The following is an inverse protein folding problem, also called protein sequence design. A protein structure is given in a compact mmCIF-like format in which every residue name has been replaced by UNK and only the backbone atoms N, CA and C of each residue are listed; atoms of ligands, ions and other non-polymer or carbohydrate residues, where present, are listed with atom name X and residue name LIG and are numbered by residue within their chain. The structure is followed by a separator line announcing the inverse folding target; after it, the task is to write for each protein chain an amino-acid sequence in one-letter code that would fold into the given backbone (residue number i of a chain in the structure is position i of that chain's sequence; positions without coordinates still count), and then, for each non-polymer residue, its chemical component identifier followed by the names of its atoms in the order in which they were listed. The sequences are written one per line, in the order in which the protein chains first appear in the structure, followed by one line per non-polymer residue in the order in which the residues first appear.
data_IF_495817460753
#
_entry.id   IF_495817460753
#
_cell.length_a   1.000
_cell.length_b   1.000
_cell.length_c   1.000
_cell.angle_alpha   90.00
_cell.angle_beta   90.00
_cell.angle_gamma   90.00
#
_symmetry.space_group_name_H-M   'P 1'
#
loop_
_entity.id
_entity.type
_entity.pdbx_description
1 polymer ?
#
# COMPACT_ATOMS: atom_id res chain seq x y z
N UNK A 1 38.78 12.02 43.60
CA UNK A 1 39.58 11.19 43.74
C UNK A 1 38.87 9.81 44.62
N UNK A 2 39.37 8.44 43.91
CA UNK A 2 39.12 7.09 43.91
C UNK A 2 38.93 7.17 42.48
N UNK A 3 39.72 6.43 41.35
CA UNK A 3 39.60 5.87 40.42
C UNK A 3 39.35 4.07 40.95
N UNK A 4 38.24 3.27 40.34
CA UNK A 4 37.73 2.18 40.13
C UNK A 4 37.89 1.51 38.69
N UNK A 5 39.44 0.89 39.13
CA UNK A 5 40.39 -0.19 37.56
C UNK A 5 39.40 -1.54 38.15
N UNK A 6 38.66 -1.85 37.27
CA UNK A 6 38.14 -2.95 36.36
C UNK A 6 39.31 -3.46 35.52
N UNK A 7 39.57 -4.99 36.70
CA UNK A 7 40.77 -5.64 35.91
C UNK A 7 39.77 -6.78 35.09
N UNK A 8 39.46 -7.46 33.73
CA UNK A 8 39.13 -8.41 33.52
C UNK A 8 39.76 -9.59 32.95
N UNK A 9 39.82 -10.22 33.67
CA UNK A 9 40.38 -11.87 33.70
C UNK A 9 39.77 -12.21 32.40
N UNK A 10 40.54 -12.55 31.45
CA UNK A 10 39.93 -13.63 30.41
C UNK A 10 40.21 -14.89 30.31
N UNK A 11 39.30 -15.67 30.30
CA UNK A 11 39.73 -17.49 30.00
C UNK A 11 40.24 -17.52 28.89
N UNK A 12 41.60 -18.35 29.25
CA UNK A 12 42.13 -19.11 27.82
C UNK A 12 40.81 -19.91 27.30
N UNK A 13 41.00 -20.02 25.93
CA UNK A 13 40.03 -20.95 25.41
C UNK A 13 40.76 -21.67 24.88
N UNK A 14 41.31 -23.01 24.99
CA UNK A 14 41.83 -24.09 24.32
C UNK A 14 41.64 -24.16 22.46
N UNK A 15 42.31 -24.09 22.00
CA UNK A 15 42.38 -24.38 20.47
C UNK A 15 42.29 -26.14 20.60
N UNK A 16 41.02 -26.71 20.70
CA UNK A 16 41.18 -28.39 19.77
C UNK A 16 40.65 -28.28 18.71
N UNK A 17 41.81 -28.32 18.12
CA UNK A 17 41.63 -28.91 16.88
C UNK A 17 40.97 -30.08 16.39
N UNK A 18 39.45 -30.12 16.11
CA UNK A 18 38.53 -30.79 15.68
C UNK A 18 38.64 -31.40 14.10
N UNK A 19 39.89 -32.08 13.81
CA UNK A 19 39.66 -32.41 12.44
C UNK A 19 38.69 -33.58 12.08
N UNK A 20 37.15 -33.05 11.56
CA UNK A 20 36.06 -33.41 11.92
C UNK A 20 34.96 -33.08 10.87
N UNK A 21 34.99 -33.83 9.71
CA UNK A 21 33.77 -34.25 8.58
C UNK A 21 33.54 -33.32 7.60
N UNK A 22 34.41 -32.77 7.04
CA UNK A 22 34.44 -32.28 5.64
C UNK A 22 34.14 -33.36 4.30
N UNK A 23 32.70 -33.99 4.54
CA UNK A 23 32.24 -35.12 3.63
C UNK A 23 31.04 -34.97 3.39
N UNK A 24 30.48 -33.50 3.62
CA UNK A 24 28.73 -33.44 3.50
C UNK A 24 28.29 -32.04 2.50
N UNK A 25 29.25 -31.85 1.71
CA UNK A 25 29.09 -30.87 0.87
C UNK A 25 29.15 -30.70 -0.59
N UNK A 26 28.85 -31.74 -1.33
CA UNK A 26 28.87 -31.73 -2.82
C UNK A 26 27.21 -32.46 -3.27
N UNK A 27 26.56 -32.15 -2.60
CA UNK A 27 25.09 -31.78 -3.00
C UNK A 27 25.28 -30.67 -3.78
N UNK A 28 25.00 -30.64 -5.22
CA UNK A 28 25.29 -29.90 -6.01
C UNK A 28 24.20 -28.45 -5.99
N UNK A 29 24.64 -27.68 -5.56
CA UNK A 29 23.55 -26.75 -5.17
C UNK A 29 22.96 -26.23 -6.18
N UNK A 30 21.63 -26.38 -6.28
CA UNK A 30 20.93 -25.99 -7.14
C UNK A 30 20.65 -24.22 -7.63
N UNK A 31 20.76 -24.24 -8.59
CA UNK A 31 20.30 -22.43 -8.93
C UNK A 31 19.25 -21.85 -8.25
N UNK A 32 19.10 -20.66 -7.82
CA UNK A 32 17.85 -20.15 -7.23
C UNK A 32 16.88 -19.94 -8.10
N UNK A 33 15.63 -19.94 -7.52
CA UNK A 33 14.41 -19.56 -8.15
C UNK A 33 14.40 -17.84 -7.52
N UNK A 34 14.27 -16.93 -8.34
CA UNK A 34 13.81 -15.74 -7.56
C UNK A 34 11.97 -15.12 -7.75
N UNK A 35 12.05 -14.82 -6.89
CA UNK A 35 10.08 -14.49 -6.23
C UNK A 35 10.30 -13.20 -5.94
N UNK A 36 9.08 -12.46 -6.80
CA UNK A 36 9.04 -10.86 -6.93
C UNK A 36 7.74 -11.08 -6.59
N UNK A 37 7.03 -10.37 -5.44
CA UNK A 37 5.48 -10.38 -5.55
C UNK A 37 5.18 -9.17 -6.03
N UNK A 38 4.07 -8.92 -6.31
CA UNK A 38 3.82 -8.21 -7.01
C UNK A 38 2.24 -7.76 -6.51
N UNK A 39 1.64 -6.96 -5.78
CA UNK A 39 0.45 -6.69 -4.87
C UNK A 39 0.39 -5.44 -5.10
N UNK A 40 -1.15 -4.88 -5.05
CA UNK A 40 -1.82 -4.23 -5.18
C UNK A 40 -1.93 -3.52 -6.61
N UNK A 41 -2.44 -2.60 -6.78
CA UNK A 41 -2.39 -1.49 -8.20
C UNK A 41 -0.71 -1.73 -9.04
N UNK A 42 -1.27 -1.88 -10.33
CA UNK A 42 0.38 -1.47 -10.73
C UNK A 42 0.87 -0.73 -11.38
N UNK A 43 1.50 0.10 -10.46
CA UNK A 43 2.10 2.06 -10.97
C UNK A 43 3.29 1.76 -11.93
N UNK A 44 3.82 3.09 -11.99
CA UNK A 44 5.07 3.22 -12.79
C UNK A 44 6.49 2.33 -11.87
N UNK A 45 6.44 2.37 -10.43
CA UNK A 45 7.59 1.97 -9.94
C UNK A 45 7.23 0.10 -9.65
N UNK A 46 5.80 -0.43 -9.69
CA UNK A 46 5.90 -1.67 -9.82
C UNK A 46 6.26 -2.28 -11.29
N UNK A 47 6.07 -1.49 -12.42
CA UNK A 47 6.34 -1.75 -13.60
C UNK A 47 7.53 -2.12 -13.57
N UNK A 48 8.76 -0.68 -13.01
CA UNK A 48 9.81 -0.60 -13.44
C UNK A 48 10.74 -1.52 -12.75
N UNK A 49 10.00 -2.41 -11.58
CA UNK A 49 10.31 -3.59 -10.46
C UNK A 49 10.38 -4.74 -11.06
N UNK A 50 9.41 -4.74 -11.70
CA UNK A 50 9.33 -5.96 -12.46
C UNK A 50 10.38 -6.58 -13.59
N UNK A 51 10.74 -5.34 -14.39
CA UNK A 51 11.80 -4.97 -15.83
C UNK A 51 12.76 -5.10 -14.70
N UNK A 52 13.58 -4.79 -13.42
CA UNK A 52 14.52 -4.54 -12.96
C UNK A 52 14.75 -5.90 -12.03
N UNK A 53 13.56 -6.61 -11.70
CA UNK A 53 13.69 -8.17 -11.17
C UNK A 53 14.36 -9.14 -12.22
N UNK A 54 13.32 -9.03 -13.71
CA UNK A 54 14.06 -10.11 -14.79
C UNK A 54 15.44 -9.77 -14.73
N UNK A 55 15.90 -8.39 -14.95
CA UNK A 55 17.86 -8.18 -15.62
C UNK A 55 18.28 -8.56 -14.25
N UNK A 56 17.88 -8.48 -13.21
CA UNK A 56 18.85 -8.98 -11.70
C UNK A 56 18.47 -10.53 -11.51
N UNK A 57 17.77 -11.05 -11.70
CA UNK A 57 17.55 -12.10 -11.75
C UNK A 57 18.10 -13.22 -12.99
N UNK A 58 18.39 -12.60 -13.96
CA UNK A 58 19.56 -12.93 -15.30
C UNK A 58 21.09 -12.89 -14.81
N UNK A 59 21.05 -11.41 -14.23
CA UNK A 59 22.36 -11.33 -14.00
C UNK A 59 22.86 -12.20 -12.50
N UNK A 60 22.16 -12.60 -11.70
CA UNK A 60 22.45 -13.09 -10.52
C UNK A 60 22.41 -15.00 -10.94
N UNK A 61 22.35 -14.92 -11.43
CA UNK A 61 22.35 -16.94 -12.28
C UNK A 61 21.13 -17.14 -11.58
N UNK A 62 19.74 -17.04 -11.57
CA UNK A 62 18.53 -17.18 -11.84
C UNK A 62 18.05 -18.46 -12.59
N UNK A 63 17.70 -19.67 -12.01
CA UNK A 63 17.27 -20.87 -13.21
C UNK A 63 15.69 -20.01 -13.78
N UNK A 64 15.42 -19.49 -13.02
CA UNK A 64 14.00 -19.31 -13.07
C UNK A 64 13.44 -17.57 -12.43
N UNK A 65 12.49 -17.01 -12.97
CA UNK A 65 11.78 -15.56 -11.84
C UNK A 65 10.19 -16.28 -11.91
N UNK A 66 9.67 -16.38 -10.85
CA UNK A 66 8.18 -16.05 -10.43
C UNK A 66 8.24 -15.16 -10.09
N UNK A 67 6.76 -14.50 -10.76
CA UNK A 67 5.61 -13.04 -10.18
C UNK A 67 4.60 -14.03 -9.56
N UNK A 68 4.28 -13.54 -8.60
CA UNK A 68 3.41 -13.48 -7.49
C UNK A 68 2.44 -12.32 -7.73
N UNK A 69 1.36 -13.07 -8.39
CA UNK A 69 0.51 -11.51 -8.70
C UNK A 69 -0.94 -11.51 -7.65
N UNK A 70 -0.61 -10.74 -7.09
CA UNK A 70 -2.23 -10.21 -6.52
C UNK A 70 -2.55 -9.16 -6.17
N UNK A 71 -3.26 -8.20 -7.62
CA UNK A 71 -3.93 -7.26 -8.25
C UNK A 71 -5.02 -6.93 -8.60
N UNK A 72 -5.32 -5.93 -8.61
CA UNK A 72 -6.65 -5.60 -8.85
C UNK A 72 -6.91 -4.67 -10.53
N UNK A 73 -5.95 -4.55 -11.01
CA UNK A 73 -5.56 -3.97 -11.74
C UNK A 73 -4.24 -3.13 -11.96
N UNK A 74 -4.11 -2.00 -13.40
CA UNK A 74 -2.81 -0.90 -13.50
C UNK A 74 -3.29 0.42 -13.72
N UNK A 75 -2.33 1.43 -12.87
CA UNK A 75 -2.83 2.66 -13.22
C UNK A 75 -2.17 3.45 -13.94
N UNK A 76 -0.98 2.35 -14.72
CA UNK A 76 -0.08 2.75 -15.67
C UNK A 76 -0.98 2.85 -17.41
N UNK A 77 0.25 3.41 -18.22
CA UNK A 77 -0.50 3.71 -19.26
C UNK A 77 -0.71 2.26 -20.34
N UNK A 78 -1.30 2.51 -20.86
CA UNK A 78 -1.13 0.87 -21.96
C UNK A 78 0.02 0.70 -22.78
N UNK A 79 0.61 1.58 -23.13
CA UNK A 79 1.91 1.49 -23.44
C UNK A 79 3.20 1.24 -22.67
N UNK A 80 2.97 1.58 -21.43
CA UNK A 80 3.49 1.23 -20.64
C UNK A 80 3.47 -0.06 -19.60
N UNK A 81 2.41 -0.71 -20.10
CA UNK A 81 2.57 -1.81 -19.68
C UNK A 81 2.57 -2.86 -20.74
N UNK A 82 2.62 -2.78 -22.19
CA UNK A 82 3.45 -3.03 -23.50
C UNK A 82 4.83 -3.22 -23.26
N UNK A 83 5.54 -2.49 -22.45
CA UNK A 83 6.74 -2.69 -22.25
C UNK A 83 7.25 -3.64 -21.42
N UNK A 84 6.64 -3.61 -20.25
CA UNK A 84 6.38 -4.91 -19.00
C UNK A 84 6.31 -5.92 -20.15
N UNK A 85 5.17 -6.40 -20.72
CA UNK A 85 5.23 -7.37 -21.66
C UNK A 85 6.60 -7.81 -22.63
N UNK A 86 6.56 -6.94 -23.42
CA UNK A 86 8.13 -6.95 -24.16
C UNK A 86 9.26 -7.54 -23.60
N UNK A 87 9.83 -6.96 -21.96
CA UNK A 87 10.79 -7.14 -21.28
C UNK A 87 10.35 -8.55 -20.71
N UNK A 88 9.20 -9.20 -20.46
CA UNK A 88 9.15 -10.75 -20.10
C UNK A 88 9.12 -11.23 -21.31
N UNK A 89 8.94 -10.93 -22.55
CA UNK A 89 9.08 -11.74 -23.76
C UNK A 89 10.76 -11.94 -23.98
N UNK A 90 11.50 -10.58 -23.56
CA UNK A 90 12.67 -10.41 -24.19
C UNK A 90 13.68 -11.11 -22.83
N UNK A 91 13.32 -11.72 -22.02
CA UNK A 91 13.96 -12.44 -20.52
C UNK A 91 14.77 -13.72 -21.32
N UNK A 92 15.91 -13.71 -20.71
CA UNK A 92 16.72 -14.97 -21.21
C UNK A 92 16.40 -16.39 -20.36
N UNK A 93 15.67 -16.01 -19.01
CA UNK A 93 15.46 -17.27 -18.21
C UNK A 93 14.06 -17.50 -17.92
N UNK A 94 13.39 -18.22 -18.03
CA UNK A 94 12.30 -18.70 -17.80
C UNK A 94 11.40 -17.85 -16.96
N UNK A 95 10.31 -17.02 -17.29
CA UNK A 95 8.97 -16.44 -16.89
C UNK A 95 8.24 -17.19 -16.20
N UNK A 96 8.15 -17.37 -14.59
CA UNK A 96 7.09 -18.15 -14.50
C UNK A 96 5.65 -17.03 -13.67
N UNK A 97 4.27 -17.11 -13.84
CA UNK A 97 3.45 -15.76 -13.35
C UNK A 97 2.52 -16.95 -12.30
N UNK A 98 2.57 -17.18 -11.01
CA UNK A 98 1.79 -17.44 -9.93
C UNK A 98 0.58 -16.79 -9.76
N UNK A 99 -0.73 -16.44 -10.01
CA UNK A 99 -1.76 -16.30 -9.21
C UNK A 99 -2.17 -16.69 -7.47
N UNK A 100 -1.46 -16.10 -7.00
CA UNK A 100 -1.65 -16.33 -5.44
C UNK A 100 -1.83 -15.40 -4.30
N UNK A 101 -1.65 -15.50 -3.23
CA UNK A 101 -2.04 -16.99 -2.50
C UNK A 101 -3.74 -17.24 -2.73
N UNK A 102 -4.01 -18.24 -1.87
CA UNK A 102 -5.89 -18.41 -2.30
C UNK A 102 -6.47 -17.35 -2.50
N UNK A 103 -7.25 -16.78 -2.89
CA UNK A 103 -8.29 -15.53 -2.98
C UNK A 103 -7.34 -14.35 -4.05
N UNK A 104 -6.20 -14.69 -4.62
CA UNK A 104 -5.54 -13.48 -4.95
C UNK A 104 -6.45 -13.28 -6.61
N UNK A 105 -6.23 -12.21 -6.75
CA UNK A 105 -7.02 -11.59 -8.44
C UNK A 105 -5.68 -11.28 -9.24
N UNK A 106 -6.06 -11.44 -10.28
CA UNK A 106 -5.18 -11.13 -11.23
C UNK A 106 -6.00 -10.31 -12.29
N UNK A 107 -6.42 -9.19 -11.96
CA UNK A 107 -7.35 -7.98 -13.06
C UNK A 107 -6.97 -7.02 -14.17
N UNK A 108 -7.63 -6.96 -15.27
CA UNK A 108 -7.25 -5.77 -16.09
C UNK A 108 -6.18 -6.08 -16.87
N UNK A 109 -5.33 -4.97 -17.20
CA UNK A 109 -3.96 -4.61 -17.96
C UNK A 109 -2.86 -6.10 -17.06
N UNK A 110 -2.81 -6.35 -16.00
CA UNK A 110 -2.13 -6.96 -15.17
C UNK A 110 -2.57 -8.90 -15.33
N UNK A 111 -3.72 -9.35 -15.57
CA UNK A 111 -4.00 -10.27 -16.23
C UNK A 111 -3.53 -10.66 -17.55
N UNK A 112 -3.35 -10.14 -18.68
CA UNK A 112 -2.77 -10.23 -19.67
C UNK A 112 -1.53 -10.85 -19.64
N UNK A 113 -0.54 -10.32 -18.35
CA UNK A 113 0.75 -10.77 -18.49
C UNK A 113 1.09 -12.15 -18.82
N UNK A 114 -0.21 -12.98 -18.18
CA UNK A 114 -0.52 -14.60 -18.32
C UNK A 114 0.21 -15.23 -19.65
N UNK A 115 -0.85 -13.95 -20.34
CA UNK A 115 -0.63 -14.88 -21.45
C UNK A 115 0.67 -14.80 -22.89
N UNK A 116 2.01 -14.12 -21.77
CA UNK A 116 3.09 -13.79 -22.06
C UNK A 116 4.33 -14.55 -21.62
N UNK A 117 3.77 -14.76 -20.06
CA UNK A 117 4.53 -15.71 -19.63
C UNK A 117 4.45 -17.10 -20.01
N UNK A 118 5.94 -17.89 -19.78
CA UNK A 118 6.56 -19.24 -20.00
C UNK A 118 5.43 -20.18 -19.19
N UNK A 119 5.64 -20.02 -17.70
CA UNK A 119 4.41 -20.91 -16.70
C UNK A 119 3.62 -20.18 -15.99
N UNK A 120 2.41 -20.89 -15.98
CA UNK A 120 1.03 -20.00 -15.72
C UNK A 120 0.41 -21.20 -14.69
N UNK A 121 0.30 -20.13 -13.23
CA UNK A 121 -0.46 -21.17 -12.04
C UNK A 121 -1.06 -20.18 -11.51
N UNK A 122 -2.43 -20.98 -10.79
CA UNK A 122 -3.33 -20.46 -9.63
C UNK A 122 -3.23 -21.05 -8.71
N UNK A 123 -3.60 -20.39 -7.42
CA UNK A 123 -4.08 -21.21 -6.51
C UNK A 123 -5.02 -21.25 -6.17
N UNK A 124 -5.93 -21.62 -5.56
CA UNK A 124 -7.38 -22.54 -5.22
C UNK A 124 -7.89 -21.32 -4.68
N UNK A 125 -9.66 -20.75 -5.33
CA UNK A 125 -10.25 -19.78 -5.30
C UNK A 125 -9.20 -18.08 -6.08
N UNK A 126 -8.18 -18.29 -6.73
CA UNK A 126 -7.84 -17.40 -7.02
C UNK A 126 -8.64 -17.09 -8.24
N UNK A 127 -8.54 -15.83 -9.18
CA UNK A 127 -9.32 -15.52 -9.82
C UNK A 127 -8.53 -14.27 -11.15
N UNK A 128 -8.74 -14.83 -12.19
CA UNK A 128 -8.05 -13.79 -13.19
C UNK A 128 -9.08 -13.52 -14.29
N UNK A 129 -8.93 -12.28 -14.87
CA UNK A 129 -9.68 -11.48 -15.86
C UNK A 129 -10.14 -10.02 -16.16
N UNK A 130 -11.39 -9.50 -16.49
CA UNK A 130 -11.84 -8.36 -16.50
C UNK A 130 -10.35 -7.57 -17.17
N UNK A 131 -10.04 -8.39 -18.47
CA UNK A 131 -8.84 -8.35 -19.37
C UNK A 131 -8.61 -6.71 -19.90
N UNK A 132 -9.70 -6.35 -20.28
CA UNK A 132 -10.41 -5.05 -21.27
C UNK A 132 -9.87 -5.82 -22.34
N UNK A 133 -9.74 -4.29 -23.52
CA UNK A 133 -9.02 -4.49 -24.69
C UNK A 133 -7.33 -4.96 -24.62
N UNK A 134 -7.47 -6.29 -25.17
CA UNK A 134 -6.20 -6.92 -25.47
C UNK A 134 -4.83 -5.66 -25.75
N UNK A 135 -3.92 -5.98 -25.15
CA UNK A 135 -2.54 -5.00 -25.48
C UNK A 135 -1.98 -6.01 -26.20
N UNK A 136 -1.45 -5.13 -27.79
CA UNK A 136 -0.80 -5.82 -28.81
C UNK A 136 1.20 -5.09 -28.22
N UNK A 137 1.47 -6.41 -28.92
CA UNK A 137 2.75 -6.35 -28.53
C UNK A 137 3.74 -6.25 -29.90
N UNK A 138 4.65 -5.72 -30.44
CA UNK A 138 5.22 -5.78 -31.82
C UNK A 138 3.97 -5.83 -33.18
N UNK A 139 2.54 -4.96 -33.18
CA UNK A 139 1.99 -5.02 -33.75
C UNK A 139 1.05 -6.31 -33.70
N UNK A 140 0.98 -7.56 -32.95
CA UNK A 140 0.16 -8.62 -32.72
C UNK A 140 -0.47 -8.46 -31.53
N UNK A 141 -1.66 -8.48 -31.67
CA UNK A 141 -2.49 -8.25 -30.05
C UNK A 141 -2.02 -9.83 -29.18
N UNK A 142 -2.36 -9.44 -28.03
CA UNK A 142 -2.31 -10.90 -27.04
C UNK A 142 -3.01 -11.63 -27.14
N UNK A 143 -3.06 -12.77 -27.01
CA UNK A 143 -4.76 -13.52 -26.71
C UNK A 143 -4.35 -14.82 -26.27
N UNK A 144 -5.98 -15.23 -25.31
CA UNK A 144 -6.09 -16.47 -24.72
C UNK A 144 -6.67 -16.88 -24.89
N UNK A 145 -6.97 -16.98 -26.72
CA UNK A 145 -7.80 -18.60 -27.33
C UNK A 145 -9.12 -17.67 -27.22
N UNK A 146 -9.79 -19.10 -26.89
CA UNK A 146 -11.21 -19.52 -27.06
C UNK A 146 -11.53 -18.60 -25.52
N UNK A 147 -10.96 -18.46 -24.81
CA UNK A 147 -11.21 -17.52 -23.37
C UNK A 147 -11.23 -16.28 -23.64
N UNK A 148 -10.98 -15.66 -24.10
CA UNK A 148 -10.64 -13.58 -24.83
C UNK A 148 -11.93 -13.46 -24.23
N UNK A 149 -13.10 -13.88 -25.01
CA UNK A 149 -14.46 -13.13 -24.55
C UNK A 149 -14.95 -12.93 -23.42
N UNK A 150 -13.95 -14.62 -22.37
CA UNK A 150 -14.78 -14.61 -21.05
C UNK A 150 -14.24 -13.87 -20.28
N UNK A 151 -13.26 -13.72 -20.70
CA UNK A 151 -12.38 -13.13 -19.38
C UNK A 151 -12.25 -11.27 -19.81
N UNK A 152 -12.29 -10.51 -21.13
CA UNK A 152 -12.52 -9.26 -21.05
C UNK A 152 -13.55 -8.65 -20.40
N UNK A 153 -14.66 -8.85 -19.98
CA UNK A 153 -15.79 -8.46 -18.81
C UNK A 153 -15.90 -8.91 -17.75
N UNK A 154 -15.99 -10.51 -17.83
CA UNK A 154 -15.55 -11.32 -16.86
C UNK A 154 -14.29 -12.06 -16.32
N UNK A 155 -14.49 -13.07 -15.06
CA UNK A 155 -13.29 -13.49 -14.86
C UNK A 155 -13.64 -14.96 -14.50
N UNK A 156 -12.59 -15.52 -14.56
CA UNK A 156 -12.06 -17.47 -14.88
C UNK A 156 -11.74 -17.54 -13.58
N UNK A 157 -12.05 -18.76 -12.33
CA UNK A 157 -11.60 -19.44 -11.45
C UNK A 157 -10.62 -19.90 -12.01
N UNK A 158 -9.95 -20.89 -11.02
CA UNK A 158 -8.51 -21.81 -11.43
C UNK A 158 -9.09 -22.74 -12.64
N UNK A 159 -10.73 -23.49 -12.08
CA UNK A 159 -10.92 -24.21 -12.67
C UNK A 159 -11.24 -24.51 -14.28
N UNK A 160 -12.00 -23.35 -14.32
CA UNK A 160 -12.71 -22.62 -15.50
C UNK A 160 -11.12 -22.03 -16.33
N UNK A 161 -10.17 -21.73 -15.99
CA UNK A 161 -8.68 -21.05 -15.98
C UNK A 161 -8.07 -22.08 -17.02
N UNK A 162 -8.19 -23.45 -16.43
CA UNK A 162 -7.65 -24.34 -16.89
C UNK A 162 -8.64 -25.32 -17.69
N UNK A 163 -9.93 -25.50 -17.91
CA UNK A 163 -10.45 -26.32 -18.64
C UNK A 163 -10.23 -25.66 -20.04
N UNK A 164 -10.29 -23.87 -19.61
CA UNK A 164 -10.34 -23.09 -20.94
C UNK A 164 -8.90 -22.83 -21.92
N UNK A 165 -7.50 -23.27 -20.94
CA UNK A 165 -6.32 -23.38 -21.65
C UNK A 165 -5.78 -22.16 -21.45
N UNK A 166 -6.44 -21.26 -20.67
CA UNK A 166 -5.49 -19.75 -20.12
C UNK A 166 -4.46 -20.23 -19.30
N UNK A 167 -4.10 -21.30 -18.59
CA UNK A 167 -3.32 -21.39 -17.27
C UNK A 167 -2.44 -23.02 -18.49
N UNK A 168 -0.75 -22.17 -18.87
CA UNK A 168 0.39 -22.80 -19.55
C UNK A 168 0.38 -24.24 -18.69
N UNK A 169 0.73 -24.14 -17.42
CA UNK A 169 0.97 -24.97 -16.53
C UNK A 169 -0.69 -25.83 -16.20
N UNK A 170 -0.84 -26.86 -15.63
CA UNK A 170 -1.76 -27.66 -15.40
C UNK A 170 -1.18 -29.07 -14.48
N UNK A 171 -0.77 -29.04 -13.79
CA UNK A 171 -0.17 -29.90 -13.21
C UNK A 171 -1.29 -30.80 -11.68
N UNK A 172 -1.82 -30.22 -11.22
CA UNK A 172 -3.05 -30.57 -10.03
C UNK A 172 -4.21 -30.36 -10.31
N UNK A 173 -5.52 -30.88 -10.07
CA UNK A 173 -6.91 -30.84 -10.16
C UNK A 173 -6.98 -29.68 -9.25
N UNK A 174 -5.93 -29.39 -8.21
CA UNK A 174 -6.65 -28.85 -6.97
C UNK A 174 -5.98 -27.13 -7.28
N UNK A 175 -4.92 -26.85 -7.95
CA UNK A 175 -4.07 -25.94 -8.06
C UNK A 175 -3.09 -25.74 -7.58
N UNK A 176 -2.57 -25.01 -7.92
CA UNK A 176 -1.05 -24.50 -6.80
C UNK A 176 -1.49 -23.46 -5.47
N UNK A 177 -1.97 -23.54 -4.09
CA UNK A 177 -1.55 -23.22 -3.26
C UNK A 177 -1.06 -22.63 -2.83
N UNK A 178 0.38 -23.15 -2.61
CA UNK A 178 1.48 -22.25 -1.87
C UNK A 178 2.80 -22.26 -2.68
N UNK A 179 3.85 -21.32 -2.54
CA UNK A 179 5.25 -21.00 -3.69
C UNK A 179 5.98 -22.31 -3.60
N UNK A 180 5.50 -23.32 -2.43
CA UNK A 180 6.44 -24.43 -2.21
C UNK A 180 5.98 -25.55 -3.82
N UNK A 181 4.57 -25.41 -3.88
CA UNK A 181 4.02 -26.34 -4.59
C UNK A 181 4.18 -25.25 -6.68
N UNK A 182 4.39 -24.57 -6.91
CA UNK A 182 4.80 -24.08 -7.78
C UNK A 182 6.27 -24.20 -7.90
N UNK A 183 7.58 -24.50 -7.06
CA UNK A 183 8.93 -24.82 -7.28
C UNK A 183 8.54 -26.18 -7.56
N UNK A 184 7.94 -27.34 -7.28
CA UNK A 184 7.77 -28.70 -7.06
C UNK A 184 7.35 -28.60 -8.85
N UNK A 185 5.97 -27.44 -9.20
CA UNK A 185 5.85 -27.85 -10.47
C UNK A 185 6.46 -27.73 -11.60
N UNK A 186 7.53 -26.75 -11.34
CA UNK A 186 8.91 -25.97 -12.46
C UNK A 186 9.67 -27.16 -12.54
N UNK A 187 9.55 -28.24 -11.80
CA UNK A 187 10.54 -28.88 -11.74
C UNK A 187 10.32 -29.83 -12.73
N UNK A 188 12.13 -30.38 -13.89
CA UNK A 188 11.78 -30.76 -14.71
C UNK A 188 11.43 -30.41 -16.09
N UNK A 189 10.71 -29.22 -15.88
CA UNK A 189 10.23 -28.61 -17.15
C UNK A 189 11.26 -28.10 -18.04
N UNK A 190 11.55 -27.69 -19.35
CA UNK A 190 12.04 -27.47 -20.31
C UNK A 190 11.50 -26.39 -21.06
N UNK A 191 11.87 -25.24 -20.88
CA UNK A 191 11.64 -23.72 -21.30
C UNK A 191 12.89 -22.91 -21.27
N UNK A 192 12.47 -22.73 -22.80
CA UNK A 192 13.33 -21.48 -23.48
C UNK A 192 14.67 -22.54 -23.70
N UNK A 193 14.83 -23.54 -23.56
CA UNK A 193 15.88 -24.45 -23.89
C UNK A 193 16.38 -24.55 -22.57
N UNK A 194 15.96 -23.87 -21.23
CA UNK A 194 16.68 -24.17 -19.71
C UNK A 194 15.89 -25.67 -19.62
N UNK A 195 16.38 -26.33 -18.77
CA UNK A 195 15.61 -27.42 -18.03
C UNK A 195 15.75 -26.95 -16.61
N UNK A 196 14.47 -27.19 -16.20
CA UNK A 196 14.26 -26.31 -14.61
C UNK A 196 15.06 -27.65 -13.73
N UNK A 197 15.64 -27.12 -13.10
CA UNK A 197 16.10 -27.99 -11.42
C UNK A 197 16.05 -28.01 -10.22
N UNK A 198 14.41 -27.92 -9.80
CA UNK A 198 13.94 -26.63 -9.23
C UNK A 198 13.72 -27.61 -7.52
N UNK A 199 14.01 -28.98 -7.54
CA UNK A 199 13.79 -30.03 -6.63
C UNK A 199 15.07 -30.86 -6.19
N UNK A 200 15.46 -30.98 -4.95
CA UNK A 200 16.60 -32.17 -5.39
C UNK A 200 16.07 -33.18 -4.15
N UNK A 201 16.63 -34.60 -4.31
CA UNK A 201 16.14 -35.41 -3.75
C UNK A 201 17.04 -35.40 -2.44
N UNK A 202 17.19 -35.02 -1.26
CA UNK A 202 18.15 -34.94 0.16
C UNK A 202 17.67 -36.37 1.07
N UNK A 203 18.87 -36.75 1.42
CA UNK A 203 18.22 -37.85 2.47
C UNK A 203 17.81 -36.60 4.00
N UNK A 204 16.90 -37.09 4.58
CA UNK A 204 17.10 -36.50 6.20
C UNK A 204 17.80 -37.55 7.06
N UNK A 205 17.54 -36.85 8.37
CA UNK A 205 18.56 -37.38 9.07
C UNK A 205 18.41 -38.99 9.71
N UNK A 206 17.00 -39.73 9.02
CA UNK A 206 16.39 -40.59 9.32
C UNK A 206 17.06 -41.38 7.71
N UNK A 207 17.86 -41.00 7.32
CA UNK A 207 18.35 -41.86 6.15
C UNK A 207 17.28 -42.06 4.92
N UNK A 208 15.72 -41.14 5.31
CA UNK A 208 14.86 -41.00 4.17
C UNK A 208 15.13 -39.78 3.24
N UNK A 209 14.55 -40.79 1.89
CA UNK A 209 14.77 -39.38 0.64
C UNK A 209 13.41 -38.59 0.68
N UNK A 210 14.08 -36.95 1.50
CA UNK A 210 13.26 -36.20 1.25
C UNK A 210 13.28 -35.12 -0.03
N UNK A 211 12.10 -34.42 -0.99
CA UNK A 211 12.01 -33.14 -1.65
C UNK A 211 12.77 -32.12 -1.22
N UNK A 212 13.65 -31.83 -1.32
CA UNK A 212 14.16 -30.42 -0.44
C UNK A 212 13.55 -29.64 -2.01
N UNK A 213 13.17 -28.49 -2.05
CA UNK A 213 12.74 -27.06 -2.69
C UNK A 213 14.26 -26.46 -3.01
N UNK A 214 14.66 -25.97 -4.61
CA UNK A 214 15.65 -25.30 -4.58
C UNK A 214 15.39 -23.86 -3.44
N UNK A 215 16.89 -22.97 -3.53
CA UNK A 215 16.69 -21.76 -2.63
C UNK A 215 15.98 -20.75 -3.36
N UNK A 216 14.92 -20.02 -2.85
CA UNK A 216 14.03 -19.06 -3.44
C UNK A 216 14.88 -17.46 -2.81
N UNK A 217 14.71 -16.86 -3.33
CA UNK A 217 15.73 -15.64 -3.07
C UNK A 217 13.99 -14.42 -3.22
N UNK A 218 13.81 -13.66 -2.12
CA UNK A 218 12.52 -13.13 -2.37
C UNK A 218 13.07 -11.69 -2.71
N UNK A 219 12.91 -11.17 -3.91
CA UNK A 219 12.71 -9.49 -3.93
C UNK A 219 11.61 -8.82 -3.51
N UNK A 220 12.19 -7.54 -2.81
CA UNK A 220 10.91 -6.85 -2.09
C UNK A 220 11.50 -5.63 -2.77
N UNK A 221 9.92 -4.43 -3.10
CA UNK A 221 10.53 -2.91 -3.04
C UNK A 221 11.09 -2.49 -2.06
N UNK A 222 12.64 -1.72 -2.18
CA UNK A 222 13.10 -1.02 -1.27
C UNK A 222 12.03 0.07 -0.35
N UNK A 223 12.23 0.60 0.91
CA UNK A 223 11.78 1.59 1.78
C UNK A 223 10.80 2.40 1.03
N UNK A 224 11.49 3.09 0.25
CA UNK A 224 10.68 4.54 -0.25
C UNK A 224 9.81 4.19 -1.92
N UNK A 225 10.26 3.57 -2.58
CA UNK A 225 9.26 2.60 -3.64
C UNK A 225 8.17 2.27 -3.05
N UNK A 226 8.46 1.45 -1.93
CA UNK A 226 7.54 0.81 -1.29
C UNK A 226 6.54 1.75 -0.56
N UNK A 227 6.80 3.15 0.11
CA UNK A 227 6.19 4.14 0.69
C UNK A 227 5.33 4.75 -0.48
N UNK A 228 6.15 4.65 -1.78
CA UNK A 228 4.93 5.48 -2.68
C UNK A 228 4.37 4.85 -3.42
N UNK A 229 4.70 3.25 -3.87
CA UNK A 229 3.36 2.55 -4.01
C UNK A 229 2.44 2.22 -2.91
N UNK A 230 2.53 2.53 -1.36
CA UNK A 230 1.46 2.49 -1.02
C UNK A 230 0.29 4.03 -0.78
N UNK A 231 1.44 4.96 -1.00
CA UNK A 231 0.53 6.15 -1.13
C UNK A 231 -0.39 6.18 -2.53
N UNK A 232 0.43 5.27 -3.58
CA UNK A 232 -0.07 5.59 -4.92
C UNK A 232 -1.96 4.65 -5.08
N UNK A 233 -2.43 4.16 -3.90
CA UNK A 233 -3.47 3.80 -3.80
C UNK A 233 -4.78 4.90 -3.22
N UNK A 234 -5.96 4.37 -3.42
CA UNK A 234 -7.35 5.21 -3.31
C UNK A 234 -7.22 5.26 -2.06
N UNK A 235 -7.21 4.43 -1.09
CA UNK A 235 -7.69 4.44 0.23
C UNK A 235 -6.35 5.41 0.58
N UNK A 236 -5.09 5.15 0.68
CA UNK A 236 -4.07 6.15 1.02
C UNK A 236 -4.35 7.56 0.66
N UNK A 237 -4.23 7.84 -0.66
CA UNK A 237 -4.43 9.30 -1.32
C UNK A 237 -5.70 9.53 -0.53
N UNK A 238 -6.65 9.26 -0.69
CA UNK A 238 -7.97 10.07 -0.12
C UNK A 238 -7.61 10.53 1.86
N UNK A 239 -7.17 9.45 2.14
CA UNK A 239 -6.71 9.46 3.83
C UNK A 239 -5.63 11.00 4.28
N UNK A 240 -4.77 10.35 3.11
CA UNK A 240 -3.27 11.57 3.13
C UNK A 240 -3.98 12.98 3.32
N UNK A 241 -4.40 13.25 1.87
CA UNK A 241 -5.13 14.70 1.23
C UNK A 241 -6.15 14.90 2.80
N UNK A 242 -7.28 13.72 2.72
CA UNK A 242 -7.78 14.48 4.27
C UNK A 242 -7.22 14.93 5.70
N UNK A 243 -6.20 14.36 6.07
CA UNK A 243 -5.44 14.05 6.91
C UNK A 243 -4.80 15.97 7.04
N UNK A 244 -3.85 15.82 5.47
CA UNK A 244 -3.45 16.84 5.07
C UNK A 244 -4.38 18.22 5.27
N UNK A 245 -5.17 18.50 4.76
CA UNK A 245 -6.25 19.54 4.98
C UNK A 245 -6.72 19.89 6.50
N UNK A 246 -6.96 18.85 6.87
CA UNK A 246 -7.50 18.81 8.05
C UNK A 246 -6.56 19.47 8.95
N UNK A 247 -5.33 19.19 9.66
CA UNK A 247 -4.62 19.44 9.92
C UNK A 247 -4.06 21.09 9.59
N UNK A 248 -4.54 21.67 8.53
CA UNK A 248 -4.12 22.75 7.91
C UNK A 248 -4.85 23.13 8.23
N UNK A 249 -6.25 23.22 8.24
CA UNK A 249 -7.61 24.00 8.74
C UNK A 249 -7.00 24.38 10.48
N UNK A 250 -6.72 23.03 11.10
CA UNK A 250 -6.71 23.14 12.49
C UNK A 250 -5.75 24.28 12.86
N UNK A 251 -4.47 24.03 12.54
CA UNK A 251 -3.19 24.59 12.59
C UNK A 251 -3.76 26.34 12.10
N UNK A 252 -4.52 26.74 11.33
CA UNK A 252 -5.11 28.21 10.78
C UNK A 252 -5.33 28.46 11.93
N UNK A 253 -6.57 27.71 12.21
CA UNK A 253 -7.20 28.37 13.70
C UNK A 253 -6.77 28.29 14.91
N UNK A 254 -5.98 27.46 14.77
CA UNK A 254 -5.42 26.88 16.69
C UNK A 254 -4.11 27.95 16.93
N UNK A 255 -3.81 28.71 15.98
CA UNK A 255 -2.40 29.51 15.46
C UNK A 255 -1.37 28.73 16.97
N UNK A 256 -1.28 27.39 16.14
CA UNK A 256 -0.25 26.74 17.08
C UNK A 256 1.60 26.80 16.84
N UNK A 257 2.51 26.50 17.09
CA UNK A 257 3.63 26.39 16.94
C UNK A 257 4.32 25.75 15.75
N UNK A 258 3.26 25.35 15.19
CA UNK A 258 3.59 25.02 13.34
C UNK A 258 3.74 23.55 12.86
N UNK A 259 3.83 22.73 14.38
CA UNK A 259 3.71 21.45 14.01
C UNK A 259 2.51 20.56 13.28
N UNK A 260 1.05 20.72 13.60
CA UNK A 260 0.32 20.18 13.12
C UNK A 260 0.15 20.90 11.64
N UNK A 261 0.64 21.98 11.34
CA UNK A 261 0.53 22.82 9.99
C UNK A 261 1.85 21.76 9.15
N UNK A 262 3.17 21.08 9.31
CA UNK A 262 4.72 20.62 8.99
C UNK A 262 3.77 19.32 8.80
N UNK A 263 3.11 18.44 9.54
CA UNK A 263 2.99 17.37 9.76
C UNK A 263 1.60 17.11 8.18
N UNK A 264 0.34 17.81 8.28
CA UNK A 264 -0.53 18.54 7.28
C UNK A 264 0.30 18.80 6.00
N UNK A 265 0.93 19.22 6.00
CA UNK A 265 1.55 19.68 4.69
C UNK A 265 2.62 18.06 4.49
N UNK A 266 3.03 17.82 4.95
CA UNK A 266 3.78 16.09 4.45
C UNK A 266 2.67 15.60 4.17
N UNK A 267 1.56 14.85 4.79
CA UNK A 267 0.49 14.66 4.70
C UNK A 267 0.05 14.83 3.03
N UNK A 268 -0.22 15.98 2.58
CA UNK A 268 -0.70 16.85 1.63
C UNK A 268 -0.15 16.65 0.32
N UNK A 269 1.41 16.77 0.67
CA UNK A 269 2.43 16.61 -0.41
C UNK A 269 2.52 14.61 -1.14
N UNK A 270 2.01 13.92 0.18
CA UNK A 270 2.43 12.57 0.13
C UNK A 270 0.74 12.19 -0.57
N UNK A 271 0.05 12.73 -0.13
CA UNK A 271 -1.32 12.32 -0.92
C UNK A 271 -1.71 13.15 -2.12
N UNK A 272 -0.93 14.61 -2.56
CA UNK A 272 -0.94 14.56 -4.04
C UNK A 272 -0.20 14.00 -4.78
N UNK A 273 0.75 13.17 -4.35
CA UNK A 273 1.72 12.48 -5.16
C UNK A 273 1.02 11.22 -5.55
N UNK A 274 0.52 10.59 -4.35
CA UNK A 274 -0.66 9.66 -4.64
C UNK A 274 -1.82 9.56 -5.44
N UNK A 275 -2.41 10.95 -5.60
CA UNK A 275 -3.53 11.36 -6.71
C UNK A 275 -2.96 10.99 -7.84
N UNK A 276 -1.44 12.18 -8.32
CA UNK A 276 -1.05 12.11 -9.40
C UNK A 276 -0.46 10.52 -9.97
N UNK A 277 -0.63 10.01 -9.28
CA UNK A 277 0.02 8.07 -10.16
C UNK A 277 -1.53 7.79 -10.44
N UNK A 278 -2.54 8.11 -9.84
CA UNK A 278 -3.78 7.62 -10.14
C UNK A 278 -4.88 8.67 -11.40
N UNK A 279 -5.84 7.66 -11.65
CA UNK A 279 -6.74 8.44 -12.63
C UNK A 279 -7.68 9.67 -12.00
N UNK A 280 -7.55 10.90 -11.95
CA UNK A 280 -8.13 11.21 -10.90
C UNK A 280 -9.30 12.26 -12.01
N UNK A 281 -10.27 12.91 -11.19
CA UNK A 281 -11.60 13.52 -11.33
C UNK A 281 -11.14 14.69 -11.00
N UNK A 282 -10.89 16.22 -11.53
CA UNK A 282 -10.79 17.41 -11.18
C UNK A 282 -11.77 17.69 -10.69
N UNK A 283 -13.60 17.41 -10.91
CA UNK A 283 -14.86 17.85 -10.23
C UNK A 283 -14.72 17.20 -9.11
N UNK A 284 -14.22 15.43 -8.72
CA UNK A 284 -13.69 15.60 -7.25
C UNK A 284 -13.01 15.87 -6.58
N UNK A 285 -12.02 16.11 -6.76
CA UNK A 285 -10.91 17.14 -6.15
C UNK A 285 -11.47 18.37 -5.69
N UNK A 286 -12.06 19.10 -6.81
CA UNK A 286 -13.33 20.38 -6.48
C UNK A 286 -14.07 20.47 -5.48
N UNK A 287 -14.82 19.24 -5.06
CA UNK A 287 -15.75 19.16 -4.28
C UNK A 287 -15.34 18.50 -2.61
N UNK A 288 -13.83 18.44 -2.97
CA UNK A 288 -13.32 17.97 -1.40
C UNK A 288 -12.66 19.27 -0.48
N UNK A 289 -11.88 20.33 -1.96
CA UNK A 289 -11.38 21.25 -1.29
C UNK A 289 -12.74 22.15 -1.26
N UNK A 290 -13.90 22.71 -1.91
CA UNK A 290 -15.07 23.06 -1.58
C UNK A 290 -15.46 22.62 -0.08
N UNK A 291 -15.58 21.46 0.55
CA UNK A 291 -15.65 21.10 1.99
C UNK A 291 -14.71 21.26 2.87
N UNK A 292 -13.59 21.69 2.87
CA UNK A 292 -12.62 21.99 3.75
C UNK A 292 -12.85 23.50 3.88
N UNK A 293 -13.23 24.45 2.64
CA UNK A 293 -13.43 25.56 2.56
C UNK A 293 -14.97 25.90 3.09
N UNK A 294 -15.68 24.93 3.23
CA UNK A 294 -17.26 25.25 3.69
C UNK A 294 -16.88 25.21 5.48
N UNK A 295 -16.10 23.92 5.67
CA UNK A 295 -15.54 23.81 6.69
C UNK A 295 -14.96 24.70 8.19
N UNK A 296 -13.72 25.84 7.00
CA UNK A 296 -13.28 27.19 7.60
C UNK A 296 -14.23 27.63 7.99
N UNK A 297 -15.29 27.91 6.91
CA UNK A 297 -16.33 29.06 7.09
C UNK A 297 -16.99 28.92 8.33
N UNK A 298 -17.09 27.65 8.73
CA UNK A 298 -18.11 26.97 9.66
C UNK A 298 -17.86 27.43 10.70
N UNK A 299 -16.14 27.05 11.00
CA UNK A 299 -15.32 27.67 12.08
C UNK A 299 -14.97 28.68 12.43
N UNK A 300 -15.55 29.44 11.50
CA UNK A 300 -15.71 31.15 11.71
C UNK A 300 -17.27 31.65 12.53
N UNK A 301 -17.49 31.21 11.54
CA UNK A 301 -19.28 31.43 11.81
C UNK A 301 -19.65 31.22 13.41
N UNK A 302 -19.39 29.78 13.65
CA UNK A 302 -19.74 28.97 14.61
C UNK A 302 -21.52 28.79 14.75
N UNK A 303 -22.45 29.14 14.45
CA UNK A 303 -23.91 29.03 14.95
C UNK A 303 -24.57 29.78 13.43
N UNK A 304 -25.47 29.69 13.12
CA UNK A 304 -25.82 27.84 13.10
C UNK A 304 -24.80 27.00 12.26
N UNK A 305 -24.76 25.73 12.16
CA UNK A 305 -23.51 24.73 11.41
C UNK A 305 -24.26 24.20 10.52
N UNK A 306 -24.13 25.39 9.58
CA UNK A 306 -24.77 25.06 7.83
C UNK A 306 -23.82 24.31 7.54
N UNK A 307 -22.49 25.31 7.32
CA UNK A 307 -21.48 25.06 6.46
C UNK A 307 -20.84 23.36 6.99
N UNK A 308 -21.00 23.19 7.79
CA UNK A 308 -20.61 21.93 8.48
C UNK A 308 -21.41 20.48 7.34
N UNK A 309 -22.50 20.89 7.85
CA UNK A 309 -23.35 20.04 6.40
C UNK A 309 -22.90 19.97 5.08
N UNK A 310 -22.76 21.65 4.68
CA UNK A 310 -22.27 21.55 2.94
C UNK A 310 -21.05 20.93 2.87
N UNK A 311 -19.98 20.89 3.73
CA UNK A 311 -18.65 20.67 3.59
C UNK A 311 -19.40 18.84 3.77
N UNK A 312 -20.03 18.60 4.66
CA UNK A 312 -19.76 16.71 4.56
C UNK A 312 -20.70 15.97 3.63
N UNK A 313 -21.60 17.12 3.02
CA UNK A 313 -22.07 16.61 1.64
C UNK A 313 -21.19 16.69 0.77
N UNK A 314 -20.81 17.59 0.07
CA UNK A 314 -19.32 18.24 -0.92
C UNK A 314 -18.40 16.77 -0.47
N UNK A 315 -18.13 16.82 1.05
CA UNK A 315 -16.85 15.87 0.90
C UNK A 315 -17.14 14.22 1.09
N UNK A 316 -18.35 14.21 0.87
CA UNK A 316 -19.05 12.63 0.28
C UNK A 316 -19.12 12.40 -0.86
N UNK A 317 -19.40 13.99 -1.66
CA UNK A 317 -19.14 13.63 -2.88
C UNK A 317 -17.90 13.37 -3.93
N UNK A 318 -17.46 14.47 -3.04
CA UNK A 318 -15.47 14.38 -3.67
C UNK A 318 -15.09 13.11 -3.37
N UNK A 319 -15.26 12.13 -2.05
CA UNK A 319 -14.66 10.87 -2.15
C UNK A 319 -15.44 10.08 -2.62
N UNK A 320 -16.19 10.13 -3.55
CA UNK A 320 -16.90 9.08 -4.24
C UNK A 320 -16.34 9.62 -6.04
N UNK A 321 -16.17 10.72 -6.12
CA UNK A 321 -15.95 10.76 -7.79
C UNK A 321 -14.47 11.56 -7.88
N UNK A 322 -13.41 11.73 -6.69
CA UNK A 322 -12.37 12.01 -6.78
C UNK A 322 -11.58 10.98 -7.47
N UNK A 323 -12.05 9.43 -8.05
CA UNK A 323 -11.12 8.24 -9.04
C UNK A 323 -12.17 8.08 -10.08
N UNK A 324 -11.22 7.88 -11.26
CA UNK A 324 -11.86 7.45 -12.55
C UNK A 324 -11.40 6.31 -12.70
N UNK A 325 -12.90 5.24 -13.15
CA UNK A 325 -12.36 3.87 -13.45
C UNK A 325 -11.47 3.62 -14.27
N UNK A 326 -10.42 3.07 -14.34
CA UNK A 326 -9.19 2.91 -15.52
C UNK A 326 -9.73 1.08 -15.83
N UNK A 327 -9.86 0.76 -17.41
CA UNK A 327 -9.90 -0.33 -17.55
C UNK A 327 -10.65 -1.24 -17.19
N UNK A 328 -11.95 -0.82 -16.95
CA UNK A 328 -12.86 -1.38 -16.18
C UNK A 328 -12.80 -1.83 -14.60
N UNK A 329 -11.68 -1.28 -14.45
CA UNK A 329 -11.58 -1.20 -12.67
C UNK A 329 -12.21 -0.19 -12.08
N UNK A 330 -12.71 -0.79 -10.84
CA UNK A 330 -13.00 0.27 -9.95
C UNK A 330 -12.06 1.27 -8.77
N UNK A 331 -11.82 2.13 -9.58
CA UNK A 331 -10.60 3.06 -8.69
C UNK A 331 -11.49 3.52 -7.28
N UNK A 332 -12.02 3.14 -6.49
CA UNK A 332 -12.50 3.61 -5.47
C UNK A 332 -12.21 3.45 -4.22
N UNK A 333 -11.90 4.15 -3.25
CA UNK A 333 -11.70 3.50 -2.03
C UNK A 333 -12.89 2.94 -1.43
N UNK A 334 -12.52 1.72 -0.55
CA UNK A 334 -12.96 0.79 0.28
C UNK A 334 -14.42 1.54 1.16
N UNK A 335 -15.04 0.72 0.94
CA UNK A 335 -16.34 1.33 2.36
C UNK A 335 -15.99 1.53 3.60
N UNK A 336 -14.70 0.76 4.22
CA UNK A 336 -14.36 1.22 5.05
C UNK A 336 -13.69 2.30 5.12
N UNK A 337 -12.65 2.42 4.24
CA UNK A 337 -11.66 3.35 4.30
C UNK A 337 -12.38 4.81 4.22
N UNK A 338 -13.51 5.10 3.06
CA UNK A 338 -14.33 5.63 2.93
C UNK A 338 -14.93 6.71 4.44
N UNK A 339 -16.04 5.16 5.30
CA UNK A 339 -16.76 5.54 6.23
C UNK A 339 -15.60 6.14 7.71
N UNK A 340 -14.40 6.03 7.78
CA UNK A 340 -13.22 6.05 8.41
C UNK A 340 -12.72 7.31 8.17
N UNK A 341 -12.71 7.94 6.92
CA UNK A 341 -12.62 9.12 6.54
C UNK A 341 -13.77 10.18 6.84
N UNK A 342 -14.70 9.84 6.58
CA UNK A 342 -16.18 10.77 6.80
C UNK A 342 -16.14 11.13 8.18
N UNK A 343 -16.22 9.86 9.25
CA UNK A 343 -15.91 9.72 10.47
C UNK A 343 -15.64 10.84 11.03
N UNK A 344 -14.02 10.40 10.42
CA UNK A 344 -12.91 11.56 11.38
C UNK A 344 -13.43 13.01 10.85
N UNK A 345 -13.64 13.62 9.86
CA UNK A 345 -13.97 14.35 9.28
C UNK A 345 -15.00 15.23 10.19
N UNK A 346 -16.14 14.64 10.28
CA UNK A 346 -17.00 14.99 10.99
C UNK A 346 -16.61 15.26 12.63
N UNK A 347 -16.26 13.95 13.21
CA UNK A 347 -15.80 14.01 14.40
C UNK A 347 -15.07 15.63 14.62
N UNK A 348 -13.77 15.24 13.96
CA UNK A 348 -13.31 16.96 13.58
C UNK A 348 -13.51 18.35 14.08
N UNK A 349 -14.33 18.44 12.75
CA UNK A 349 -15.02 19.83 12.82
C UNK A 349 -15.48 20.04 13.05
N UNK A 350 -16.93 18.87 13.86
CA UNK A 350 -17.99 18.46 14.92
C UNK A 350 -17.96 19.31 16.13
N UNK A 351 -16.90 18.41 16.81
CA UNK A 351 -16.75 18.34 18.31
C UNK A 351 -14.83 18.72 18.47
N UNK A 352 -14.07 19.04 17.55
CA UNK A 352 -12.49 18.45 17.63
C UNK A 352 -12.56 20.12 17.68
N UNK A 353 -12.45 20.48 16.75
CA UNK A 353 -12.67 22.35 16.40
C UNK A 353 -13.47 22.74 17.54
N UNK A 354 -14.68 22.78 17.43
CA UNK A 354 -15.55 23.91 18.63
C UNK A 354 -14.51 23.97 19.61
N UNK A 355 -14.07 22.54 20.12
CA UNK A 355 -13.83 22.63 21.60
C UNK A 355 -12.16 22.93 21.72
N UNK A 356 -11.75 23.24 20.71
CA UNK A 356 -10.14 23.65 20.91
C UNK A 356 -9.90 25.07 20.49
N UNK A 357 -11.14 25.98 19.67
CA UNK A 357 -11.33 27.08 19.75
C UNK A 357 -12.08 27.76 21.27
N UNK A 358 -12.96 27.02 21.98
CA UNK A 358 -13.64 27.27 22.92
C UNK A 358 -12.66 27.60 23.87
N UNK A 359 -11.91 26.65 24.12
CA UNK A 359 -10.21 26.56 25.37
C UNK A 359 -9.21 27.86 24.51
N UNK A 360 -9.11 28.32 23.44
CA UNK A 360 -8.52 29.22 23.57
C UNK A 360 -9.04 31.00 23.48
N UNK A 361 -10.33 30.71 23.68
CA UNK A 361 -10.90 32.06 24.02
C UNK A 361 -11.76 31.96 25.38
N UNK A 362 -11.42 31.04 26.21
CA UNK A 362 -11.47 30.78 27.51
C UNK A 362 -10.69 31.35 28.48
N UNK A 363 -11.19 32.44 28.88
CA UNK A 363 -10.29 33.20 29.89
C UNK A 363 -9.58 32.47 31.15
N UNK A 364 -8.68 32.91 31.08
CA UNK A 364 -7.74 31.61 32.17
C UNK A 364 -8.81 31.85 33.31
N UNK A 365 -8.74 30.89 33.58
CA UNK A 365 -9.55 30.63 35.44
C UNK A 365 -8.13 30.41 36.53
N UNK A 366 -6.64 30.51 35.57
CA UNK A 366 -5.62 30.14 36.88
C UNK A 366 -5.02 31.63 36.61
N UNK A 367 -5.02 32.03 37.78
CA UNK A 367 -4.49 33.28 38.68
C UNK A 367 -5.69 34.36 38.91
N UNK A 368 -6.65 33.95 39.50
CA UNK A 368 -7.93 34.91 39.90
C UNK A 368 -8.23 34.56 41.36
N UNK A 369 -7.42 33.48 41.87
CA UNK A 369 -7.08 33.18 43.36
C UNK A 369 -7.35 33.54 44.13
N UNK A 370 -6.30 34.67 44.04
CA UNK A 370 -5.46 35.60 45.20
C UNK A 370 -6.81 37.02 44.90
N UNK A 371 -7.89 36.64 44.24
CA UNK A 371 -8.60 37.49 44.23
C UNK A 371 -9.79 37.20 45.41
N UNK A 372 -10.05 36.16 45.32
CA UNK A 372 -10.75 35.69 46.30
C UNK A 372 -10.94 35.68 47.72
N UNK A 373 -11.42 36.94 48.67
CA UNK A 373 -11.15 36.97 49.67
C UNK A 373 -10.90 38.31 49.77
N UNK A 374 -10.50 38.89 48.71
CA UNK A 374 -9.49 40.55 48.25
C UNK A 374 -10.60 41.53 49.04
N UNK A 375 -10.49 42.61 49.50
CA UNK A 375 -11.38 43.50 49.23
C UNK A 375 -10.88 44.68 48.50
N UNK A 376 -12.30 44.80 47.68
CA UNK A 376 -12.44 45.79 46.35
C UNK A 376 -13.14 47.27 46.97
N UNK A 377 -13.42 48.39 46.40
CA UNK A 377 -14.28 49.61 46.71
C UNK A 377 -14.88 49.77 45.35
N UNK A 378 -16.01 49.93 46.00
CA UNK A 378 -17.33 49.69 44.71
C UNK A 378 -17.18 51.44 43.98
N UNK A 379 -16.96 51.30 42.91
CA UNK A 379 -16.81 51.84 41.89
C UNK A 379 -18.18 53.42 41.43
N UNK A 380 -19.36 52.74 42.11
CA UNK A 380 -21.09 53.48 42.04
C UNK A 380 -21.97 52.67 43.03
N UNK A 381 -23.15 52.66 42.49
CA UNK A 381 -23.60 51.77 43.49
C UNK A 381 -24.34 50.67 42.74
N UNK A 382 -24.02 49.48 43.54
CA UNK A 382 -24.21 47.88 43.33
C UNK A 382 -25.65 47.66 43.81
N UNK A 383 -26.78 47.41 42.29
CA UNK A 383 -27.72 47.13 42.51
C UNK A 383 -28.28 46.57 41.48
N UNK A 384 -28.61 45.59 40.93
CA UNK A 384 -28.14 44.27 41.24
C UNK A 384 -26.87 43.88 41.08
N UNK A 385 -26.44 44.73 40.49
CA UNK A 385 -24.61 45.04 39.67
C UNK A 385 -23.74 45.75 39.91
N UNK A 386 -23.09 45.92 40.05
CA UNK A 386 -21.82 47.07 39.72
C UNK A 386 -20.63 47.32 39.73
N UNK A 387 -19.70 47.62 39.32
CA UNK A 387 -18.43 48.21 39.12
C UNK A 387 -17.44 47.92 40.78
N UNK A 388 -16.29 47.16 40.71
CA UNK A 388 -15.43 47.07 42.13
C UNK A 388 -14.22 46.92 41.86
N UNK A 389 -13.42 47.94 42.29
CA UNK A 389 -12.02 48.24 41.65
C UNK A 389 -11.37 47.48 42.84
N UNK A 390 -10.74 46.60 42.25
CA UNK A 390 -9.92 45.35 43.28
C UNK A 390 -8.37 45.30 42.58
N UNK A 391 -7.30 45.48 43.42
CA UNK A 391 -5.64 45.71 43.04
C UNK A 391 -5.69 46.66 41.76
N UNK A 392 -6.55 47.50 41.76
CA UNK A 392 -6.55 48.56 40.60
C UNK A 392 -6.59 48.16 39.30
N UNK A 393 -7.78 47.44 39.19
CA UNK A 393 -8.51 46.31 38.04
C UNK A 393 -9.78 46.85 38.65
N UNK A 394 -10.49 47.15 37.48
CA UNK A 394 -11.96 47.38 37.65
C UNK A 394 -12.84 45.79 36.96
N UNK A 395 -13.74 45.56 37.80
CA UNK A 395 -14.28 43.92 37.69
C UNK A 395 -16.02 44.42 37.81
N UNK A 396 -16.70 44.11 36.92
CA UNK A 396 -18.12 43.83 37.07
C UNK A 396 -18.58 42.43 37.90
#
# INVERSE_FOLDING_TARGET
MCGLALVIAGPALSLMSGQGASAADNATKLAPVDVVEVSGLIDNIVADSIEKAIVRSQNNGAQAVIFQLNTQGAVVSRARMSEVVAAINASKIPVAIWVGPSGARAYGLPAQLLAVADVTAMAPGARIGRTGTMLSVNGTPLTFGAADNALQTGSLGFLDAREQKVLKFSNDDRGVPVLRNMLYALDGLNVRSVTLDTVSDALDAKGQVTREATTVRFFKLGLFPRLLHTVASPPSALLLVTVGLALLVFEFFTAGIGIAAFVGAVCLILGCMGIGALSMSGVGIGFLLAAFVAFAIDVQVGVPRVWTGVGLVSYVIGAFTMFRNVDGVAMRPGWLSLSVCVISVALSFIVGMPSMVRTRFATPTIGRENLLGTVGVAVGNVNPEGIVLVDGAKWH
#
